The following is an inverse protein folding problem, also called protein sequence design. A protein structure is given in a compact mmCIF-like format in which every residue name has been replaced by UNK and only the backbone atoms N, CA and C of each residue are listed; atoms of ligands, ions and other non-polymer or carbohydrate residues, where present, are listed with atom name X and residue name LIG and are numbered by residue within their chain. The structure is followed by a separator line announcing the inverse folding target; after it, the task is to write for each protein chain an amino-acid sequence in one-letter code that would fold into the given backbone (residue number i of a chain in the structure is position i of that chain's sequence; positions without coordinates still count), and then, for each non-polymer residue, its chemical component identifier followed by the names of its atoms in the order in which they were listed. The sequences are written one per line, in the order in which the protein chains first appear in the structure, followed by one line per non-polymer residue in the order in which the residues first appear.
data_IF_966720294482
#
_entry.id   IF_966720294482
#
_cell.length_a   1.000
_cell.length_b   1.000
_cell.length_c   1.000
_cell.angle_alpha   90.00
_cell.angle_beta   90.00
_cell.angle_gamma   90.00
#
_symmetry.space_group_name_H-M   'P 1'
#
loop_
_entity.id
_entity.type
_entity.pdbx_description
1 polymer ?
#
# COMPACT_ATOMS: atom_id res chain seq x y z
N UNK A 1 5.05 28.31 6.67
CA UNK A 1 5.02 27.37 7.64
C UNK A 1 6.31 26.42 6.99
N UNK A 2 6.87 25.70 7.83
CA UNK A 2 8.02 24.64 7.37
C UNK A 2 7.41 22.98 6.97
N UNK A 3 8.20 22.98 5.62
CA UNK A 3 7.39 21.67 4.72
C UNK A 3 7.66 20.35 5.79
N UNK A 4 8.48 20.53 6.42
CA UNK A 4 8.75 19.69 7.56
C UNK A 4 7.87 18.94 8.95
N UNK A 5 7.21 20.54 9.18
CA UNK A 5 5.97 20.35 10.32
C UNK A 5 4.80 19.91 9.49
N UNK A 6 4.68 20.57 8.67
CA UNK A 6 3.33 20.02 7.67
C UNK A 6 3.48 17.88 7.61
N UNK A 7 4.73 17.45 6.84
CA UNK A 7 4.84 16.41 7.27
C UNK A 7 4.89 15.44 8.56
N UNK A 8 5.22 16.33 8.86
CA UNK A 8 5.02 15.15 10.70
C UNK A 8 3.25 15.34 10.97
N UNK A 9 2.82 16.89 10.98
CA UNK A 9 1.40 16.85 11.06
C UNK A 9 0.41 15.65 10.42
N UNK A 10 0.79 15.76 9.12
CA UNK A 10 0.26 15.05 8.41
C UNK A 10 0.08 13.31 9.00
N UNK A 11 1.38 13.09 8.71
CA UNK A 11 1.81 11.67 9.22
C UNK A 11 0.97 11.53 10.78
N UNK A 12 1.65 12.50 11.33
CA UNK A 12 0.38 11.84 13.13
C UNK A 12 -1.01 11.64 12.87
N UNK A 13 -1.62 12.85 11.72
CA UNK A 13 -3.11 12.64 11.68
C UNK A 13 -3.01 11.40 10.48
N UNK A 14 -2.15 10.69 10.04
CA UNK A 14 -2.75 9.72 9.27
C UNK A 14 -2.58 8.31 10.22
N UNK A 15 -1.50 8.24 11.10
CA UNK A 15 -1.37 7.33 12.06
C UNK A 15 -2.38 7.03 13.01
N UNK A 16 -3.52 7.81 12.90
CA UNK A 16 -4.45 8.00 14.14
C UNK A 16 -5.84 7.45 13.20
N UNK A 17 -5.95 8.38 12.06
CA UNK A 17 -7.01 7.29 10.93
C UNK A 17 -6.30 5.93 10.81
N UNK A 18 -5.42 5.17 10.87
CA UNK A 18 -4.81 3.84 10.48
C UNK A 18 -5.28 3.05 11.60
N UNK A 19 -4.89 3.64 13.28
CA UNK A 19 -5.38 3.17 14.42
C UNK A 19 -6.75 3.23 14.32
N UNK A 20 -7.74 3.78 13.72
CA UNK A 20 -9.26 3.19 13.21
C UNK A 20 -9.54 1.58 12.98
N UNK A 21 -8.80 0.84 12.46
CA UNK A 21 -8.65 -0.31 11.81
C UNK A 21 -8.58 -1.43 12.47
N UNK A 22 -8.21 -1.01 13.91
CA UNK A 22 -8.10 -1.42 15.49
C UNK A 22 -9.87 -1.62 15.75
N UNK A 23 -10.70 -1.06 15.13
CA UNK A 23 -12.02 -1.22 15.27
C UNK A 23 -12.98 -2.46 14.98
N UNK A 24 -12.35 -3.07 13.67
CA UNK A 24 -12.32 -4.51 13.40
C UNK A 24 -12.27 -5.37 14.12
N UNK A 25 -11.39 -5.43 15.17
CA UNK A 25 -10.57 -6.24 16.37
C UNK A 25 -11.70 -6.36 17.28
N UNK A 26 -12.70 -5.61 17.08
CA UNK A 26 -14.39 -6.10 17.93
C UNK A 26 -15.09 -6.50 17.61
N UNK A 27 -15.37 -6.89 15.85
CA UNK A 27 -15.88 -7.85 15.36
C UNK A 27 -16.14 -9.28 16.04
N UNK A 28 -17.16 -10.17 15.53
CA UNK A 28 -16.96 -11.26 16.22
C UNK A 28 -16.40 -11.88 15.08
N UNK A 29 -15.47 -13.19 15.05
CA UNK A 29 -14.93 -13.65 14.04
C UNK A 29 -15.25 -14.34 13.01
N UNK A 30 -16.53 -14.88 13.46
CA UNK A 30 -17.48 -15.35 11.69
C UNK A 30 -17.84 -13.48 11.11
N UNK A 31 -18.28 -13.02 11.37
CA UNK A 31 -17.75 -11.56 10.67
C UNK A 31 -16.95 -10.92 9.87
N UNK A 32 -16.24 -10.97 10.68
CA UNK A 32 -14.63 -10.66 10.06
C UNK A 32 -14.39 -11.68 9.33
N UNK A 33 -14.42 -13.20 9.04
CA UNK A 33 -14.10 -13.82 8.19
C UNK A 33 -14.94 -14.03 6.76
N UNK A 34 -16.02 -13.31 6.93
CA UNK A 34 -17.04 -13.05 5.89
C UNK A 34 -16.44 -11.96 4.84
N UNK A 35 -16.39 -10.87 6.26
CA UNK A 35 -15.69 -9.73 5.56
C UNK A 35 -14.33 -9.42 4.84
N UNK A 36 -13.80 -9.90 5.76
CA UNK A 36 -11.75 -10.14 5.38
C UNK A 36 -11.41 -9.68 4.13
N UNK A 37 -11.76 -10.64 2.80
CA UNK A 37 -11.26 -10.86 1.91
C UNK A 37 -11.64 -9.54 0.99
N UNK A 38 -12.98 -9.14 1.35
CA UNK A 38 -13.64 -7.53 0.73
C UNK A 38 -12.87 -6.33 1.29
N UNK A 39 -12.22 -6.55 2.54
CA UNK A 39 -11.65 -5.04 2.81
C UNK A 39 -10.41 -5.20 2.49
N UNK A 40 -9.68 -6.78 1.99
CA UNK A 40 -8.72 -6.37 2.04
C UNK A 40 -8.02 -6.29 0.07
N UNK A 41 -9.57 -7.04 -0.44
CA UNK A 41 -10.00 -6.32 -1.94
C UNK A 41 -10.32 -4.33 -2.00
N UNK A 42 -10.78 -4.06 -1.46
CA UNK A 42 -10.82 -3.00 -1.02
C UNK A 42 -9.16 -2.17 -0.96
N UNK A 43 -8.56 -2.23 0.16
CA UNK A 43 -7.24 -1.67 0.22
C UNK A 43 -6.19 -2.16 -1.25
N UNK A 44 -6.52 -3.02 -1.47
CA UNK A 44 -5.31 -3.47 -2.91
C UNK A 44 -6.29 -2.80 -3.79
N UNK A 45 -7.81 -2.84 -4.02
CA UNK A 45 -7.78 -1.43 -4.74
C UNK A 45 -7.40 -0.47 -5.20
N UNK A 46 -7.84 0.18 -3.95
CA UNK A 46 -7.33 1.61 -3.61
C UNK A 46 -5.61 2.35 -3.74
N UNK A 47 -5.00 1.38 -3.14
CA UNK A 47 -3.46 1.10 -3.49
C UNK A 47 -3.08 1.42 -5.04
N UNK A 48 -3.78 0.51 -5.89
CA UNK A 48 -3.35 0.27 -6.93
C UNK A 48 -4.27 0.90 -7.77
N UNK A 49 -5.61 1.93 -7.70
CA UNK A 49 -5.90 3.11 -7.95
C UNK A 49 -5.09 4.59 -7.92
N UNK A 50 -4.60 4.61 -6.71
CA UNK A 50 -3.86 5.84 -6.63
C UNK A 50 -2.15 5.35 -6.89
N UNK A 51 -1.95 4.67 -7.27
CA UNK A 51 -0.74 4.47 -8.65
C UNK A 51 -0.54 4.10 -9.48
N UNK A 52 -1.98 3.79 -10.44
CA UNK A 52 -2.20 3.89 -11.17
C UNK A 52 -3.33 5.32 -11.96
N UNK A 53 -4.09 5.81 -11.30
CA UNK A 53 -4.59 6.72 -11.24
C UNK A 53 -4.36 7.89 -10.92
N UNK A 54 -3.41 7.93 -10.50
CA UNK A 54 -3.15 9.35 -9.09
C UNK A 54 -1.75 9.74 -9.87
N UNK A 55 -0.77 8.82 -9.33
CA UNK A 55 1.18 8.73 -9.32
C UNK A 55 1.31 8.45 -10.37
N UNK A 56 0.99 7.62 -11.76
CA UNK A 56 1.72 7.17 -12.41
C UNK A 56 1.06 8.16 -13.77
N UNK A 57 0.19 8.93 -13.77
CA UNK A 57 -0.30 10.27 -14.57
C UNK A 57 0.26 11.41 -14.16
N UNK A 58 0.40 11.41 -12.90
CA UNK A 58 1.41 12.68 -12.59
C UNK A 58 2.97 12.69 -12.96
N UNK A 59 3.21 12.02 -12.81
CA UNK A 59 4.62 11.03 -13.23
C UNK A 59 5.01 11.07 -14.57
N UNK A 60 4.08 10.90 -15.67
CA UNK A 60 4.03 11.44 -16.87
C UNK A 60 3.62 12.87 -17.45
N UNK A 61 3.60 13.75 -16.98
CA UNK A 61 3.20 15.16 -16.55
C UNK A 61 4.44 15.70 -16.40
N UNK A 62 5.28 15.21 -15.17
CA UNK A 62 5.98 16.04 -14.97
C UNK A 62 7.70 15.69 -15.73
N UNK A 63 7.72 14.06 -15.83
CA UNK A 63 8.84 13.78 -16.81
C UNK A 63 8.87 13.69 -18.39
N UNK A 64 9.99 14.38 -18.68
CA UNK A 64 10.01 14.33 -20.34
C UNK A 64 10.25 12.66 -21.01
N UNK A 65 10.54 12.36 -20.13
CA UNK A 65 11.41 10.82 -20.55
C UNK A 65 9.96 10.04 -19.95
N UNK A 66 9.52 8.95 -20.72
CA UNK A 66 8.24 8.59 -20.57
C UNK A 66 9.08 7.06 -20.24
N UNK A 67 10.27 6.47 -21.04
CA UNK A 67 11.10 5.33 -21.00
C UNK A 67 11.41 5.12 -19.08
N UNK A 68 11.85 6.34 -18.61
CA UNK A 68 12.17 6.10 -17.31
C UNK A 68 11.62 5.73 -16.12
N UNK A 69 9.83 6.13 -16.51
CA UNK A 69 8.46 6.09 -15.72
C UNK A 69 8.42 4.72 -15.80
N UNK A 70 8.17 4.14 -16.93
CA UNK A 70 8.44 2.27 -17.14
C UNK A 70 9.47 1.38 -16.10
N UNK A 71 10.46 1.96 -16.35
CA UNK A 71 11.93 1.26 -15.92
C UNK A 71 11.99 1.54 -14.31
N UNK A 72 11.75 2.49 -13.74
CA UNK A 72 11.41 2.83 -12.36
C UNK A 72 10.04 1.94 -11.69
N UNK A 73 8.78 1.93 -12.48
CA UNK A 73 7.77 1.00 -12.33
C UNK A 73 8.10 -0.29 -11.95
N UNK A 74 9.19 -0.57 -12.97
CA UNK A 74 9.13 -2.26 -13.45
C UNK A 74 10.31 -2.41 -12.12
N UNK A 75 10.95 -1.20 -12.08
CA UNK A 75 12.52 -1.95 -10.74
C UNK A 75 11.53 -1.81 -9.37
N UNK A 76 10.49 -1.37 -9.26
CA UNK A 76 9.95 -1.45 -7.56
C UNK A 76 9.07 -2.55 -8.01
N UNK A 77 8.39 -3.39 -8.61
CA UNK A 77 7.89 -4.68 -9.03
C UNK A 77 9.26 -5.73 -8.72
N UNK A 78 10.22 -5.49 -9.48
CA UNK A 78 11.05 -6.44 -9.16
C UNK A 78 11.87 -6.36 -8.10
N UNK A 79 11.86 -5.26 -7.19
CA UNK A 79 12.16 -5.24 -5.96
C UNK A 79 11.30 -5.65 -4.96
N UNK A 80 10.33 -5.42 -4.99
CA UNK A 80 9.19 -6.29 -4.37
C UNK A 80 9.18 -7.61 -4.33
N UNK A 81 9.04 -8.12 -5.48
CA UNK A 81 9.48 -9.45 -5.75
C UNK A 81 10.69 -10.22 -5.27
N UNK A 82 11.52 -9.70 -5.14
CA UNK A 82 13.01 -9.54 -4.80
C UNK A 82 13.05 -9.96 -3.31
N UNK A 83 11.94 -8.71 -2.76
CA UNK A 83 11.69 -8.67 -1.33
C UNK A 83 10.86 -9.92 -0.81
N UNK A 84 10.22 -10.37 -0.99
CA UNK A 84 9.32 -11.59 -1.25
C UNK A 84 9.56 -12.49 -1.09
N UNK A 85 10.76 -12.95 -2.13
CA UNK A 85 11.89 -13.81 -2.43
C UNK A 85 12.22 -13.72 -0.71
N UNK A 86 13.18 -13.14 -0.50
CA UNK A 86 14.00 -12.78 0.68
C UNK A 86 13.89 -13.02 1.97
N UNK A 87 12.37 -12.49 1.88
CA UNK A 87 11.53 -12.78 3.01
C UNK A 87 10.60 -13.98 3.69
N UNK A 88 11.08 -14.93 2.27
CA UNK A 88 10.62 -16.70 2.19
C UNK A 88 10.28 -16.84 3.71
N UNK A 89 8.99 -16.43 3.75
CA UNK A 89 7.56 -17.19 5.13
C UNK A 89 7.60 -18.17 4.59
N UNK A 90 8.17 -19.24 4.79
CA UNK A 90 8.33 -20.70 4.55
C UNK A 90 7.48 -21.13 5.74
N UNK A 91 6.33 -20.84 5.48
CA UNK A 91 5.02 -21.37 6.18
C UNK A 91 5.66 -23.16 5.66
N UNK A 92 6.39 -23.46 6.89
CA UNK A 92 6.34 -25.00 6.92
C UNK A 92 5.16 -25.43 7.72
N UNK A 93 4.35 -25.59 6.98
CA UNK A 93 2.41 -26.36 7.28
C UNK A 93 3.59 -28.23 7.84
N UNK A 94 3.94 -28.00 8.81
CA UNK A 94 3.87 -29.30 9.07
C UNK A 94 2.03 -29.77 9.60
N UNK A 95 1.81 -30.74 8.57
CA UNK A 95 0.73 -31.11 8.75
C UNK A 95 0.71 -32.47 9.44
#
# INVERSE_FOLDING_TARGET
MSPLILILLFGFLMSLIALSGALVLLLKPATLDRILLSLVGLSAGALLGGAFFHMLPAAGELMSDNFSIYLWTMAGFLFFLVLEQFLHWHHCHLA
#
